data_IF_036996988221
#
_entry.id   IF_036996988221
#
_cell.length_a   1.000
_cell.length_b   1.000
_cell.length_c   1.000
_cell.angle_alpha   90.00
_cell.angle_beta   90.00
_cell.angle_gamma   90.00
#
_symmetry.space_group_name_H-M   'P 1'
#
loop_
_entity.id
_entity.type
_entity.pdbx_description
1 polymer ?
#
# COMPACT_ATOMS: atom_id res chain seq x y z
N UNK A 1 -12.51 -11.39 3.39
CA UNK A 1 -11.10 -11.04 2.91
C UNK A 1 -11.20 -11.69 1.19
N UNK A 2 -11.24 -10.07 0.50
CA UNK A 2 -10.98 -10.39 -0.39
C UNK A 2 -9.91 -10.87 -1.49
N UNK A 3 -9.31 -11.73 -1.87
CA UNK A 3 -8.11 -12.33 -2.95
C UNK A 3 -7.96 -11.64 -3.95
N UNK A 4 -7.88 -9.87 -3.93
CA UNK A 4 -7.88 -8.93 -5.31
C UNK A 4 -6.27 -8.61 -4.70
N UNK A 5 -5.08 -8.53 -5.25
CA UNK A 5 -3.96 -7.74 -5.57
C UNK A 5 -3.15 -8.01 -5.91
N UNK A 6 -1.55 -8.09 -5.46
CA UNK A 6 -0.58 -7.93 -6.72
C UNK A 6 -0.76 -8.90 -7.55
N UNK A 7 -0.42 -10.43 -6.38
CA UNK A 7 -0.28 -11.84 -7.13
C UNK A 7 -1.93 -12.14 -7.99
N UNK A 8 -2.94 -11.87 -8.32
CA UNK A 8 -4.09 -12.28 -8.52
C UNK A 8 -4.17 -11.08 -10.03
N UNK A 9 -3.64 -10.33 -10.18
CA UNK A 9 -3.10 -9.58 -11.70
C UNK A 9 -2.02 -10.07 -12.30
N UNK A 10 -0.55 -10.55 -11.52
CA UNK A 10 -0.20 -11.44 -12.07
C UNK A 10 -1.30 -12.98 -12.43
N UNK A 11 -1.63 -13.48 -12.04
CA UNK A 11 -2.59 -14.51 -12.05
C UNK A 11 -3.14 -14.37 -13.49
N UNK A 12 -4.17 -13.23 -13.79
CA UNK A 12 -5.10 -13.00 -14.78
C UNK A 12 -4.00 -12.74 -15.80
N UNK A 13 -2.47 -11.69 -15.90
CA UNK A 13 -2.13 -11.78 -16.85
C UNK A 13 -1.23 -13.04 -17.32
N UNK A 14 -0.94 -13.96 -16.93
CA UNK A 14 -0.54 -15.44 -17.41
C UNK A 14 -1.34 -16.27 -17.56
N UNK A 15 -2.65 -15.90 -17.31
CA UNK A 15 -3.77 -17.08 -17.59
C UNK A 15 -4.12 -16.74 -19.25
N UNK A 16 -4.35 -14.84 -19.41
CA UNK A 16 -5.01 -14.12 -20.59
C UNK A 16 -4.08 -14.68 -21.69
N UNK A 17 -2.63 -14.27 -21.37
CA UNK A 17 -1.30 -14.09 -22.20
C UNK A 17 -0.77 -15.56 -22.57
N UNK A 18 -1.24 -16.51 -21.68
CA UNK A 18 -0.93 -17.86 -21.83
C UNK A 18 0.75 -17.82 -21.49
N UNK A 19 0.96 -17.06 -20.36
CA UNK A 19 2.49 -16.71 -20.12
C UNK A 19 2.87 -17.96 -18.76
N UNK A 20 3.86 -18.57 -18.70
CA UNK A 20 4.24 -19.10 -16.96
C UNK A 20 4.48 -17.72 -15.92
N UNK A 21 3.69 -17.92 -14.85
CA UNK A 21 3.58 -17.03 -14.07
C UNK A 21 4.87 -15.55 -13.80
N UNK A 22 6.29 -16.31 -13.31
CA UNK A 22 7.37 -15.65 -13.56
C UNK A 22 7.80 -14.71 -14.85
N UNK A 23 6.80 -15.28 -15.36
CA UNK A 23 7.26 -14.23 -16.94
C UNK A 23 6.43 -13.42 -17.10
N UNK A 24 4.76 -13.44 -16.62
CA UNK A 24 3.69 -12.49 -16.18
C UNK A 24 3.95 -11.71 -14.93
N UNK A 25 4.95 -11.83 -14.21
CA UNK A 25 5.12 -11.03 -13.19
C UNK A 25 5.80 -9.89 -13.63
N UNK A 26 6.78 -10.75 -14.23
CA UNK A 26 8.26 -9.44 -14.83
C UNK A 26 7.18 -8.21 -15.77
N UNK A 27 6.56 -8.82 -17.07
CA UNK A 27 5.79 -7.84 -17.65
C UNK A 27 4.81 -6.90 -16.95
N UNK A 28 4.16 -7.36 -15.57
CA UNK A 28 3.30 -7.10 -14.67
C UNK A 28 4.15 -4.99 -14.14
N UNK A 29 5.31 -5.78 -14.20
CA UNK A 29 6.36 -4.88 -12.96
C UNK A 29 6.76 -4.06 -13.93
N UNK A 30 7.61 -4.24 -14.95
CA UNK A 30 7.84 -3.49 -16.00
C UNK A 30 6.76 -2.35 -17.00
N UNK A 31 5.71 -3.37 -17.09
CA UNK A 31 4.21 -2.47 -17.10
C UNK A 31 4.09 -1.48 -15.94
N UNK A 32 4.47 -1.38 -15.25
CA UNK A 32 4.39 -0.81 -13.97
C UNK A 32 5.49 0.12 -13.82
N UNK A 33 6.56 0.20 -14.51
CA UNK A 33 7.73 1.30 -14.65
C UNK A 33 7.46 2.25 -15.61
N UNK A 34 6.43 1.70 -16.85
CA UNK A 34 6.86 2.51 -17.99
C UNK A 34 7.60 2.29 -18.56
N UNK A 35 7.98 0.85 -18.90
CA UNK A 35 9.14 0.02 -19.70
C UNK A 35 8.53 -0.54 -20.99
N UNK A 36 8.49 0.27 -22.16
CA UNK A 36 7.41 -0.28 -23.36
C UNK A 36 7.49 -1.60 -23.70
N UNK A 37 6.71 -2.49 -24.16
CA UNK A 37 6.58 -4.00 -24.10
C UNK A 37 5.20 -3.74 -25.20
N UNK A 38 5.70 -4.29 -26.46
CA UNK A 38 5.04 -4.64 -27.79
C UNK A 38 3.45 -4.93 -27.17
N UNK A 39 3.20 -5.65 -25.77
CA UNK A 39 1.69 -6.26 -25.16
C UNK A 39 1.61 -5.49 -24.23
N UNK A 40 2.30 -3.84 -24.44
CA UNK A 40 1.66 -2.69 -23.47
C UNK A 40 -0.09 -2.75 -23.02
N UNK A 41 -0.40 -2.63 -24.57
CA UNK A 41 -2.05 -2.51 -24.85
C UNK A 41 -2.84 -3.65 -23.78
N UNK A 42 -2.20 -5.49 -24.12
CA UNK A 42 -3.02 -5.89 -23.81
C UNK A 42 -2.78 -6.11 -22.12
N UNK A 43 -2.07 -5.97 -21.33
CA UNK A 43 -1.72 -6.45 -19.96
C UNK A 43 -2.44 -4.87 -19.38
N UNK A 44 -2.31 -3.43 -20.17
CA UNK A 44 -3.33 -2.44 -19.60
C UNK A 44 -4.58 -2.88 -19.55
N UNK A 45 -5.58 -3.73 -20.67
CA UNK A 45 -6.46 -3.76 -20.71
C UNK A 45 -7.06 -5.25 -19.53
N UNK A 46 -5.98 -6.36 -19.47
CA UNK A 46 -6.17 -6.97 -18.19
C UNK A 46 -5.99 -6.61 -16.83
N UNK A 47 -5.24 -5.20 -16.82
CA UNK A 47 -5.31 -4.78 -15.61
C UNK A 47 -6.14 -4.21 -15.35
N UNK A 48 -6.84 -3.29 -16.22
CA UNK A 48 -7.77 -2.62 -15.71
C UNK A 48 -9.06 -3.21 -15.71
N UNK A 49 -9.32 -3.94 -16.16
CA UNK A 49 -10.66 -5.41 -15.89
C UNK A 49 -10.54 -5.57 -14.11
N UNK A 50 -9.18 -6.34 -14.14
CA UNK A 50 -8.86 -6.93 -12.52
C UNK A 50 -9.24 -5.92 -11.63
N UNK A 51 -8.37 -4.21 -11.91
CA UNK A 51 -8.93 -2.96 -10.75
C UNK A 51 -10.17 -2.69 -11.08
N UNK A 52 -11.02 -2.57 -12.15
CA UNK A 52 -11.92 -2.54 -11.66
C UNK A 52 -13.21 -3.39 -10.91
N UNK A 53 -12.72 -4.42 -10.87
CA UNK A 53 -13.21 -5.39 -9.17
C UNK A 53 -12.70 -5.54 -8.04
N UNK A 54 -11.11 -4.92 -8.23
CA UNK A 54 -10.35 -4.78 -6.81
C UNK A 54 -11.01 -3.02 -6.43
N UNK A 55 -11.30 -2.78 -7.02
CA UNK A 55 -12.06 -0.89 -6.65
C UNK A 55 -12.82 -1.32 -6.00
N UNK A 56 -14.47 -2.04 -6.99
CA UNK A 56 -15.51 -2.53 -6.08
C UNK A 56 -15.41 -2.98 -4.83
N UNK A 57 -14.19 -4.10 -4.80
CA UNK A 57 -14.27 -4.68 -3.23
C UNK A 57 -13.65 -3.34 -2.51
N UNK A 58 -12.58 -2.41 -2.88
CA UNK A 58 -11.80 -1.47 -1.94
C UNK A 58 -13.56 0.22 -1.47
N UNK A 59 -14.31 -0.27 -2.43
CA UNK A 59 -15.39 0.75 -1.84
C UNK A 59 -16.64 0.11 -0.63
N UNK A 60 -16.91 -1.18 -1.07
CA UNK A 60 -17.16 -2.07 0.39
C UNK A 60 -16.89 -1.89 1.72
N UNK A 61 -15.52 -2.00 1.53
CA UNK A 61 -14.49 -2.04 3.22
C UNK A 61 -14.53 -0.08 3.48
N UNK A 62 -14.29 0.62 2.12
CA UNK A 62 -14.50 2.13 2.40
C UNK A 62 -15.80 2.45 3.35
N UNK A 63 -16.96 1.65 2.48
CA UNK A 63 -18.57 1.83 3.40
C UNK A 63 -18.66 1.68 4.51
N UNK A 64 -18.48 0.49 4.86
CA UNK A 64 -17.85 0.33 5.99
C UNK A 64 -17.39 0.56 7.02
N UNK A 65 -15.87 1.16 6.57
CA UNK A 65 -15.44 2.23 7.32
C UNK A 65 -15.58 3.27 7.72
N UNK A 66 -16.26 3.97 6.79
CA UNK A 66 -17.09 5.42 7.07
C UNK A 66 -18.05 5.14 8.34
N UNK A 67 -18.25 3.52 8.56
CA UNK A 67 -19.69 3.55 9.82
C UNK A 67 -20.79 4.69 9.83
N UNK A 68 -21.56 5.38 8.89
CA UNK A 68 -22.06 6.63 8.45
C UNK A 68 -21.13 8.01 8.52
N UNK A 69 -20.25 8.12 8.80
CA UNK A 69 -19.70 9.27 9.00
C UNK A 69 -18.76 9.59 7.34
N UNK A 70 -18.56 10.85 7.39
CA UNK A 70 -17.57 11.37 6.38
C UNK A 70 -16.26 10.99 6.51
N UNK A 71 -15.84 10.17 5.31
CA UNK A 71 -14.50 9.46 4.48
C UNK A 71 -13.26 10.34 5.08
N UNK A 72 -12.42 10.06 5.33
CA UNK A 72 -10.98 11.48 5.01
C UNK A 72 -10.72 11.68 3.58
N UNK A 73 -10.37 13.32 3.45
CA UNK A 73 -10.22 13.94 2.03
C UNK A 73 -8.90 13.42 1.46
N UNK A 74 -8.13 12.60 1.97
CA UNK A 74 -7.11 11.77 1.33
C UNK A 74 -6.59 10.49 1.78
N UNK A 75 -6.08 10.11 0.44
CA UNK A 75 -6.42 8.20 0.21
C UNK A 75 -4.58 8.47 0.14
N UNK A 76 -4.06 7.65 0.53
CA UNK A 76 -2.29 7.07 0.82
C UNK A 76 -2.55 5.67 0.41
N UNK A 77 -1.74 5.28 -1.25
CA UNK A 77 -1.10 4.02 -1.35
C UNK A 77 0.21 3.61 -1.41
N UNK A 78 0.23 2.76 -0.64
CA UNK A 78 1.82 1.80 -0.51
C UNK A 78 1.69 0.05 -1.04
N UNK A 79 2.67 0.08 -1.02
CA UNK A 79 3.08 -1.54 -1.57
C UNK A 79 3.47 -1.53 -3.28
N UNK A 80 3.73 -2.47 -3.46
CA UNK A 80 4.09 -3.11 -5.01
C UNK A 80 3.01 -2.21 -6.16
N UNK A 81 1.86 -2.88 -5.60
CA UNK A 81 0.86 -2.78 -6.31
C UNK A 81 0.19 -1.73 -7.07
N UNK A 82 1.04 -0.94 -5.85
CA UNK A 82 0.39 1.29 -6.07
C UNK A 82 1.43 1.33 -7.54
N UNK A 83 2.18 0.79 -7.49
CA UNK A 83 2.54 1.26 -8.80
C UNK A 83 1.69 0.93 -10.19
N UNK A 84 0.67 0.29 -10.27
CA UNK A 84 0.11 0.20 -11.22
C UNK A 84 -0.79 1.12 -11.72
N UNK A 85 -0.70 2.08 -12.77
CA UNK A 85 -1.15 3.29 -12.87
C UNK A 85 -3.10 3.57 -12.80
N UNK A 86 -3.44 2.47 -13.10
CA UNK A 86 -4.85 2.05 -13.32
C UNK A 86 -5.71 2.25 -11.43
N UNK A 87 -4.79 1.60 -10.65
CA UNK A 87 -4.82 1.55 -9.19
C UNK A 87 -5.47 3.12 -8.58
N UNK A 88 -4.41 4.37 -8.66
CA UNK A 88 -4.65 5.62 -8.81
C UNK A 88 -5.46 6.19 -9.09
N UNK A 89 -6.13 5.70 -10.60
CA UNK A 89 -6.97 6.23 -11.80
C UNK A 89 -8.46 5.60 -10.87
N UNK A 90 -8.30 4.64 -10.90
CA UNK A 90 -9.90 3.85 -10.33
C UNK A 90 -10.01 4.65 -9.05
N UNK A 91 -9.13 4.91 -7.48
CA UNK A 91 -9.46 5.65 -6.48
C UNK A 91 -9.97 7.18 -6.79
N UNK A 92 -9.15 7.58 -7.74
CA UNK A 92 -9.61 9.30 -8.21
C UNK A 92 -10.92 9.21 -8.81
N UNK A 93 -11.26 8.57 -9.44
CA UNK A 93 -12.19 8.54 -10.58
C UNK A 93 -13.50 9.13 -9.87
N UNK A 94 -14.31 9.93 -10.33
CA UNK A 94 -15.29 10.70 -9.77
C UNK A 94 -16.74 9.54 -9.34
N UNK A 95 -17.23 8.79 -10.34
CA UNK A 95 -17.95 7.73 -9.90
C UNK A 95 -17.30 7.02 -8.62
N UNK A 96 -15.89 6.78 -8.46
CA UNK A 96 -15.78 6.22 -7.04
C UNK A 96 -16.31 7.16 -5.98
N UNK A 97 -15.54 8.26 -6.10
CA UNK A 97 -15.96 9.58 -5.15
C UNK A 97 -17.43 9.08 -4.89
N UNK A 98 -17.83 9.39 -5.70
CA UNK A 98 -19.35 9.52 -5.64
C UNK A 98 -20.63 8.58 -5.21
N UNK A 99 -19.95 7.36 -5.15
CA UNK A 99 -20.31 6.31 -4.26
C UNK A 99 -20.02 5.76 -2.88
N UNK A 100 -19.07 6.93 -2.27
CA UNK A 100 -18.67 6.90 -1.22
C UNK A 100 -18.89 8.33 -0.48
N UNK A 101 -19.38 8.22 1.04
CA UNK A 101 -19.44 9.44 1.70
C UNK A 101 -18.16 10.53 2.26
N UNK A 102 -17.90 10.89 0.69
CA UNK A 102 -16.43 12.15 0.95
C UNK A 102 -17.46 13.29 0.92
N UNK A 103 -16.92 14.57 1.66
CA UNK A 103 -17.25 15.64 1.85
C UNK A 103 -16.59 15.84 0.04
N UNK A 104 -15.93 15.65 -0.35
CA UNK A 104 -14.96 16.17 -2.01
C UNK A 104 -14.13 15.21 -2.36
N UNK A 105 -14.36 14.77 -3.69
CA UNK A 105 -13.35 13.87 -4.42
C UNK A 105 -11.96 13.87 -3.95
N UNK A 106 -11.66 12.74 -3.03
CA UNK A 106 -10.07 12.50 -2.54
C UNK A 106 -9.21 12.57 -3.12
N UNK A 107 -8.03 13.28 -2.89
CA UNK A 107 -6.50 13.28 -2.94
C UNK A 107 -6.21 11.95 -2.75
N UNK A 108 -5.77 11.18 -4.10
CA UNK A 108 -5.16 9.95 -4.10
C UNK A 108 -3.68 10.06 -4.10
N UNK A 109 -2.75 9.79 -3.35
CA UNK A 109 -1.35 9.95 -3.46
C UNK A 109 -0.29 8.63 -3.15
N UNK A 110 0.65 8.78 -3.49
CA UNK A 110 1.17 6.84 -4.14
C UNK A 110 1.94 7.48 -3.05
N UNK A 111 2.67 6.40 -1.32
CA UNK A 111 3.40 6.62 -0.57
C UNK A 111 4.94 6.40 -1.36
N UNK A 112 5.95 7.12 -1.24
CA UNK A 112 7.28 7.14 -1.53
C UNK A 112 7.85 6.86 -0.49
N UNK A 113 8.97 6.08 0.23
CA UNK A 113 10.19 5.73 0.83
C UNK A 113 10.56 7.24 2.09
N UNK A 114 10.46 8.29 1.07
CA UNK A 114 11.35 10.06 1.19
C UNK A 114 10.66 10.43 2.05
N UNK A 115 9.09 10.17 1.86
CA UNK A 115 7.87 10.50 2.93
C UNK A 115 7.91 10.48 4.46
N UNK A 116 8.44 9.31 4.81
CA UNK A 116 8.70 9.04 6.07
C UNK A 116 9.81 9.11 6.56
N UNK A 117 9.77 10.34 7.43
CA UNK A 117 10.55 11.15 7.99
C UNK A 117 10.96 10.34 8.88
N UNK A 118 10.15 9.75 9.79
CA UNK A 118 10.55 9.22 11.36
C UNK A 118 11.58 7.91 11.41
N UNK A 119 11.85 7.84 10.44
CA UNK A 119 12.69 6.53 9.83
C UNK A 119 14.00 6.81 9.24
N UNK A 120 15.49 6.87 9.58
CA UNK A 120 16.44 6.89 8.80
C UNK A 120 16.94 5.48 8.37
N UNK A 121 16.94 5.39 6.96
CA UNK A 121 17.36 4.25 5.79
C UNK A 121 19.14 4.54 5.55
N UNK A 122 20.04 4.14 6.76
CA UNK A 122 21.74 4.12 6.80
C UNK A 122 21.79 3.09 5.38
N UNK A 123 20.95 2.14 4.84
CA UNK A 123 21.41 1.40 3.76
C UNK A 123 21.29 1.97 2.41
N UNK A 124 20.24 2.43 2.44
CA UNK A 124 20.09 3.04 1.28
C UNK A 124 19.65 2.04 0.11
N UNK A 125 18.32 0.81 1.00
CA UNK A 125 18.07 -0.39 0.37
C UNK A 125 16.55 0.20 0.10
N UNK A 126 15.80 1.15 1.05
CA UNK A 126 14.72 1.33 1.40
C UNK A 126 14.21 2.11 0.06
N UNK A 127 13.92 2.19 -1.28
CA UNK A 127 14.27 3.16 -2.64
C UNK A 127 12.32 3.13 -3.32
N UNK A 128 11.88 1.66 -2.88
CA UNK A 128 10.71 1.44 -3.65
C UNK A 128 9.47 1.73 -2.75
N UNK A 129 8.04 1.76 -3.39
CA UNK A 129 6.73 1.93 -2.69
C UNK A 129 6.35 0.66 -1.36
N UNK A 130 7.31 -0.42 -2.36
CA UNK A 130 6.80 -1.84 -1.51
C UNK A 130 7.54 -1.61 -0.11
N UNK A 131 8.37 -0.85 -0.04
CA UNK A 131 9.29 -0.71 1.24
C UNK A 131 8.71 0.58 2.10
N UNK A 132 7.55 0.73 1.95
CA UNK A 132 7.12 1.82 2.74
C UNK A 132 6.22 0.86 3.76
N UNK A 133 5.67 -0.32 3.52
CA UNK A 133 4.97 -0.92 4.87
C UNK A 133 6.44 -1.70 5.85
N UNK A 134 7.31 -1.82 5.47
CA UNK A 134 8.38 -2.63 6.23
C UNK A 134 8.77 -1.25 6.96
N UNK A 135 8.99 -0.16 6.24
CA UNK A 135 9.38 1.10 7.27
C UNK A 135 8.55 1.57 8.02
N UNK A 136 7.20 1.14 7.78
CA UNK A 136 5.69 1.32 9.10
C UNK A 136 6.27 0.58 10.40
N UNK A 137 6.29 -0.85 10.02
CA UNK A 137 6.48 -1.71 11.28
C UNK A 137 7.66 -0.92 12.14
N UNK A 138 9.22 -1.17 10.79
CA UNK A 138 10.10 -0.82 11.95
C UNK A 138 10.36 0.27 12.86
N UNK A 139 9.05 1.18 12.35
CA UNK A 139 8.62 2.73 13.68
C UNK A 139 8.09 2.03 14.70
N UNK A 140 7.02 1.60 14.16
CA UNK A 140 5.90 0.48 14.87
C UNK A 140 6.87 -0.13 16.18
N UNK A 141 7.87 -1.15 15.77
CA UNK A 141 8.88 -1.39 16.62
C UNK A 141 9.99 -0.69 17.12
N UNK A 142 10.31 0.29 17.14
CA UNK A 142 10.82 1.34 18.06
C UNK A 142 9.99 2.53 18.92
N UNK A 143 8.64 2.59 18.85
CA UNK A 143 7.50 3.25 19.51
C UNK A 143 7.46 2.15 20.60
N UNK A 144 7.28 0.79 20.25
CA UNK A 144 6.81 -0.14 21.06
C UNK A 144 8.09 -0.70 21.91
N UNK A 145 9.56 -0.39 21.69
CA UNK A 145 10.82 -0.77 22.27
C UNK A 145 11.31 0.77 23.54
N UNK A 146 10.70 2.01 22.79
CA UNK A 146 11.23 3.29 23.68
C UNK A 146 9.91 3.76 24.58
N UNK A 147 9.07 2.72 24.73
CA UNK A 147 8.34 2.63 26.01
C UNK A 147 9.13 2.23 27.13
N UNK A 148 10.34 1.90 27.30
CA UNK A 148 10.73 1.81 28.40
C UNK A 148 11.61 3.52 28.70
N UNK A 149 11.45 4.09 29.23
CA UNK A 149 11.64 5.43 29.70
C UNK A 149 12.90 5.25 30.57
N UNK A 150 14.79 5.36 30.34
CA UNK A 150 15.98 5.10 30.93
C UNK A 150 15.84 5.69 32.15
N UNK A 151 14.38 6.44 32.92
CA UNK A 151 14.44 6.73 34.18
C UNK A 151 13.85 5.81 34.68
N UNK A 152 12.75 5.13 34.23
CA UNK A 152 11.90 4.05 34.78
C UNK A 152 13.03 2.92 35.06
N UNK A 153 13.97 2.30 33.97
CA UNK A 153 15.21 1.22 33.90
C UNK A 153 15.50 1.49 35.07
N UNK A 154 16.39 3.00 35.53
CA UNK A 154 16.90 3.40 36.28
C UNK A 154 16.62 3.35 37.62
N UNK A 155 15.33 3.64 37.90
CA UNK A 155 14.21 3.60 39.24
C UNK A 155 14.07 2.36 39.75
N UNK A 156 13.79 1.70 38.60
CA UNK A 156 13.44 -0.02 38.97
C UNK A 156 14.69 -0.43 39.59
N UNK A 157 16.05 -0.43 38.98
CA UNK A 157 17.12 -0.74 39.30
C UNK A 157 17.42 -0.16 41.21
N UNK A 158 17.20 0.92 41.38
CA UNK A 158 17.47 1.81 42.30
C UNK A 158 16.21 1.12 43.75
N UNK A 159 14.93 1.07 43.32
CA UNK A 159 13.70 0.42 43.90
C UNK A 159 14.54 -1.49 44.76
N UNK A 160 15.06 -2.35 43.06
CA UNK A 160 15.59 -3.57 43.75
C UNK A 160 16.53 -3.34 44.59
N UNK A 161 17.22 -2.18 44.63
CA UNK A 161 18.34 -2.25 45.94
C UNK A 161 18.19 -1.53 47.01
N UNK A 162 17.12 -1.13 47.23
CA UNK A 162 16.60 -0.60 48.39
C UNK A 162 15.68 -1.47 49.08
N UNK A 163 15.22 -2.92 49.01
CA UNK A 163 14.86 -4.00 48.90
C UNK A 163 15.68 -4.87 49.97
N UNK A 164 16.58 -4.26 50.79
CA UNK A 164 17.29 -4.71 51.55
C UNK A 164 16.31 -4.81 53.21
#
# INVERSE_FOLDING_TARGET
MFALGGRAFTKSIADRLELPFPRAEALKVDYARGIADEREAEVRDIVADDVAVWAAGVELVMEELAAGDLLPGRIYLCGGGSRLPEIPAALGDDAFSRRLPFARPPEVTILSPEQIETIRDDTRLLEDQQDVTPMGLAFQAIELGGAQNPLDASLRRVVKAMRI
#
